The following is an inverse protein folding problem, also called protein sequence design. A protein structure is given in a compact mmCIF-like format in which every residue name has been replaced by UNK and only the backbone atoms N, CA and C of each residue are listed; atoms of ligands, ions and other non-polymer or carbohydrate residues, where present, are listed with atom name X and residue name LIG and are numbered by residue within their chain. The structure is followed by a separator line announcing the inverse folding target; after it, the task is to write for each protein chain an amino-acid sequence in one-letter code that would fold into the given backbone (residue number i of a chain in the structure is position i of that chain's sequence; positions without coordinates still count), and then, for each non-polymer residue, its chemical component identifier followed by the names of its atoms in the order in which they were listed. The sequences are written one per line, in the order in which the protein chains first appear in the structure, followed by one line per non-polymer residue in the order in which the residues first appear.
data_IF_738939108461
#
_entry.id   IF_738939108461
#
_cell.length_a   1.000
_cell.length_b   1.000
_cell.length_c   1.000
_cell.angle_alpha   90.00
_cell.angle_beta   90.00
_cell.angle_gamma   90.00
#
_symmetry.space_group_name_H-M   'P 1'
#
loop_
_entity.id
_entity.type
_entity.pdbx_description
1 polymer ?
#
# COMPACT_ATOMS: atom_id res chain seq x y z
N UNK A 1 19.71 12.71 -5.60
CA UNK A 1 18.46 13.04 -6.69
C UNK A 1 17.52 11.80 -6.76
N UNK A 2 17.96 10.77 -5.40
CA UNK A 2 17.29 10.16 -5.14
C UNK A 2 15.86 9.67 -4.92
N UNK A 3 15.06 10.71 -4.20
CA UNK A 3 13.83 11.05 -3.53
C UNK A 3 12.64 11.36 -4.59
N UNK A 4 13.01 11.85 -6.27
CA UNK A 4 12.47 12.05 -7.18
C UNK A 4 11.30 10.62 -7.74
N UNK A 5 12.74 9.66 -7.24
CA UNK A 5 12.41 8.26 -8.28
C UNK A 5 11.53 8.12 -7.67
N UNK A 6 11.61 7.57 -5.85
CA UNK A 6 10.67 6.27 -4.88
C UNK A 6 9.15 7.47 -5.11
N UNK A 7 9.12 8.42 -5.06
CA UNK A 7 8.14 9.56 -4.57
C UNK A 7 6.90 9.76 -6.06
N UNK A 8 7.97 9.39 -6.97
CA UNK A 8 7.35 9.53 -8.59
C UNK A 8 6.97 7.98 -9.19
N UNK A 9 7.93 6.96 -7.98
CA UNK A 9 7.37 5.11 -8.81
C UNK A 9 6.03 5.05 -7.65
N UNK A 10 5.98 5.13 -6.16
CA UNK A 10 4.82 6.16 -5.82
C UNK A 10 3.78 5.85 -6.12
N UNK A 11 3.36 7.32 -6.81
CA UNK A 11 2.23 7.92 -7.83
C UNK A 11 1.81 7.22 -8.89
N UNK A 12 3.07 6.39 -9.69
CA UNK A 12 3.18 6.16 -10.89
C UNK A 12 2.54 4.88 -10.37
N UNK A 13 2.72 4.34 -9.94
CA UNK A 13 2.08 2.47 -8.94
C UNK A 13 0.58 2.59 -8.85
N UNK A 14 0.96 3.80 -7.74
CA UNK A 14 -1.44 4.38 -7.33
C UNK A 14 -1.97 4.45 -8.53
N UNK A 15 -1.60 5.41 -9.75
CA UNK A 15 -2.42 5.57 -10.81
C UNK A 15 -2.42 3.86 -11.53
N UNK A 16 -1.61 3.40 -11.81
CA UNK A 16 -1.68 2.05 -12.34
C UNK A 16 -2.49 0.92 -11.83
N UNK A 17 -2.62 1.12 -10.77
CA UNK A 17 -3.59 0.42 -9.95
C UNK A 17 -4.75 0.70 -9.93
N UNK A 18 -5.04 2.50 -10.18
CA UNK A 18 -6.62 2.76 -10.75
C UNK A 18 -7.16 2.59 -11.97
N UNK A 19 -5.76 2.36 -12.84
CA UNK A 19 -6.13 1.87 -14.56
C UNK A 19 -6.37 0.24 -14.46
N UNK A 20 -5.77 -0.54 -13.61
CA UNK A 20 -5.37 -1.88 -14.14
C UNK A 20 -6.53 -2.50 -13.04
N UNK A 21 -6.96 -2.11 -11.77
CA UNK A 21 -7.47 -2.79 -11.01
C UNK A 21 -9.48 -2.38 -10.63
N UNK A 22 -10.07 -2.80 -10.81
CA UNK A 22 -11.87 -2.89 -10.45
C UNK A 22 -11.63 -2.74 -8.77
N UNK A 23 -12.87 -2.30 -8.34
CA UNK A 23 -12.95 -2.23 -6.82
C UNK A 23 -13.29 -3.88 -6.02
N UNK A 24 -12.47 -3.99 -5.81
CA UNK A 24 -13.00 -5.85 -4.58
C UNK A 24 -14.00 -5.68 -4.14
N UNK A 25 -14.43 -4.72 -3.94
CA UNK A 25 -16.45 -4.45 -3.40
C UNK A 25 -16.81 -4.78 -4.37
N UNK A 26 -17.03 -4.10 -5.19
CA UNK A 26 -18.44 -3.63 -5.83
C UNK A 26 -18.33 -3.80 -7.47
N UNK A 27 -16.65 -4.16 -8.22
CA UNK A 27 -16.57 -3.89 -9.04
C UNK A 27 -16.30 -2.57 -10.39
N UNK A 28 -16.59 -1.26 -9.43
CA UNK A 28 -16.81 -0.29 -10.13
C UNK A 28 -15.07 0.84 -10.01
N UNK A 29 -15.42 1.34 -10.93
CA UNK A 29 -13.68 1.98 -11.18
C UNK A 29 -13.08 2.77 -9.51
N UNK A 30 -11.85 2.54 -9.54
CA UNK A 30 -11.04 3.20 -8.41
C UNK A 30 -10.78 4.53 -8.87
N UNK A 31 -10.69 6.11 -8.03
CA UNK A 31 -9.86 7.14 -8.35
C UNK A 31 -8.59 6.82 -7.08
N UNK A 32 -7.95 8.24 -7.48
CA UNK A 32 -7.16 8.50 -6.45
C UNK A 32 -7.60 9.87 -5.74
N UNK A 33 -7.15 9.65 -4.37
CA UNK A 33 -7.40 10.35 -2.81
C UNK A 33 -6.50 11.78 -3.47
N UNK A 34 -7.16 12.79 -2.84
CA UNK A 34 -5.58 13.99 -2.81
C UNK A 34 -4.47 13.40 -2.18
N UNK A 35 -3.20 14.19 -2.81
CA UNK A 35 -1.94 14.27 -2.14
C UNK A 35 -2.33 13.90 -0.76
N UNK A 36 -1.06 13.45 0.38
CA UNK A 36 -1.23 13.74 2.01
C UNK A 36 -2.59 13.08 2.48
N UNK A 37 -3.70 12.27 1.63
CA UNK A 37 -4.96 12.07 2.17
C UNK A 37 -4.06 11.45 3.32
N UNK A 38 -4.96 11.13 4.72
CA UNK A 38 -4.52 10.42 5.46
C UNK A 38 -5.10 9.02 5.43
N UNK A 39 -4.06 7.66 5.64
CA UNK A 39 -3.81 6.39 5.22
C UNK A 39 -4.38 5.68 4.14
N UNK A 40 -5.17 6.20 3.34
CA UNK A 40 -5.65 5.81 2.11
C UNK A 40 -5.31 6.60 0.72
N UNK A 41 -4.93 5.89 0.23
CA UNK A 41 -4.39 6.03 -1.23
C UNK A 41 -5.54 6.76 -2.56
N UNK A 42 -6.67 5.57 -2.12
CA UNK A 42 -7.86 5.33 -3.18
C UNK A 42 -9.15 5.34 -2.86
N UNK A 43 -9.61 5.41 -3.90
CA UNK A 43 -11.56 5.60 -2.89
C UNK A 43 -12.29 4.45 -4.48
N UNK A 44 -13.09 4.02 -3.95
CA UNK A 44 -14.71 3.76 -5.15
C UNK A 44 -15.00 4.49 -5.79
N UNK A 45 -15.67 4.83 -6.53
CA UNK A 45 -16.24 5.97 -6.83
C UNK A 45 -17.66 5.42 -7.03
N UNK A 46 -18.39 4.23 -6.30
CA UNK A 46 -19.68 3.76 -6.11
C UNK A 46 -19.86 3.54 -4.39
N UNK A 47 -18.70 2.54 -4.06
CA UNK A 47 -19.02 2.03 -2.57
C UNK A 47 -18.65 2.75 -1.44
N UNK A 48 -17.89 3.65 -1.74
CA UNK A 48 -17.12 4.22 -0.91
C UNK A 48 -15.64 3.71 -0.07
N UNK A 49 -16.00 2.52 -0.86
CA UNK A 49 -14.35 1.51 -0.39
C UNK A 49 -13.05 2.42 -0.66
N UNK A 50 -12.37 1.95 0.39
CA UNK A 50 -10.92 2.98 0.38
C UNK A 50 -9.71 1.80 0.69
N UNK A 51 -9.00 1.86 -0.10
CA UNK A 51 -7.49 1.12 0.58
C UNK A 51 -5.82 2.20 0.42
N UNK A 52 -5.54 1.62 1.11
CA UNK A 52 -3.70 1.81 1.03
C UNK A 52 -3.50 1.03 -0.56
N UNK A 53 -2.56 1.69 -0.99
CA UNK A 53 -1.37 1.17 -2.17
C UNK A 53 0.20 1.45 -1.69
N UNK A 54 0.92 -0.41 -1.72
CA UNK A 54 2.22 0.05 -1.96
C UNK A 54 2.69 -0.44 -2.91
N UNK A 55 3.62 0.29 -3.97
CA UNK A 55 4.20 -0.61 -5.01
C UNK A 55 5.47 -0.56 -4.38
N UNK A 56 5.44 -2.05 -5.22
CA UNK A 56 7.33 -2.29 -4.51
C UNK A 56 7.62 -3.21 -5.97
N UNK A 57 9.11 -2.85 -6.15
CA UNK A 57 9.72 -2.97 -7.19
C UNK A 57 10.79 -4.54 -6.87
N UNK A 58 9.95 -5.88 -6.69
CA UNK A 58 10.58 -6.92 -6.52
C UNK A 58 8.90 -7.94 -6.42
N UNK A 59 9.31 -9.23 -6.36
CA UNK A 59 8.41 -10.16 -6.23
C UNK A 59 7.73 -10.56 -4.81
N UNK A 60 6.38 -10.71 -4.66
CA UNK A 60 5.85 -10.73 -3.28
C UNK A 60 6.48 -11.46 -2.23
N UNK A 61 6.76 -10.65 -1.45
CA UNK A 61 7.42 -10.92 0.17
C UNK A 61 6.73 -10.56 1.08
N UNK A 62 7.20 -11.78 2.19
CA UNK A 62 6.56 -11.34 3.56
C UNK A 62 6.67 -10.25 4.31
N UNK A 63 7.49 -9.09 3.79
CA UNK A 63 7.59 -8.11 4.48
C UNK A 63 7.50 -6.77 3.53
N UNK A 64 6.74 -5.76 3.30
CA UNK A 64 7.05 -4.52 2.72
C UNK A 64 7.14 -2.99 3.64
N UNK A 65 7.56 -2.37 3.19
CA UNK A 65 7.38 -0.67 4.15
C UNK A 65 6.22 -0.38 3.52
N UNK A 66 5.39 -0.10 4.81
CA UNK A 66 4.51 1.21 5.52
C UNK A 66 4.39 2.02 5.28
N UNK A 67 3.67 3.07 5.90
CA UNK A 67 3.81 4.50 6.20
C UNK A 67 4.08 4.72 7.57
N UNK A 68 4.06 6.70 8.04
CA UNK A 68 4.40 6.73 9.49
C UNK A 68 4.01 6.22 10.55
N UNK A 69 4.14 5.66 11.47
CA UNK A 69 3.90 5.24 12.49
C UNK A 69 2.64 5.83 13.62
N UNK A 70 2.85 7.40 13.80
CA UNK A 70 1.96 7.73 14.02
C UNK A 70 0.95 7.72 13.45
N UNK A 71 0.48 8.19 12.35
CA UNK A 71 -0.95 8.49 11.90
C UNK A 71 -1.40 7.24 12.34
N UNK A 72 -0.94 5.73 12.02
CA UNK A 72 -1.19 4.53 12.39
C UNK A 72 -1.63 4.46 13.40
N UNK A 73 -0.84 4.54 14.23
CA UNK A 73 -0.77 4.44 15.83
C UNK A 73 -2.19 4.86 16.76
N UNK A 74 -2.68 6.57 15.94
CA UNK A 74 -3.43 7.00 16.28
C UNK A 74 -5.15 6.44 15.78
N UNK A 75 -4.65 6.10 14.68
CA UNK A 75 -6.07 4.89 14.15
C UNK A 75 -6.56 3.78 14.69
N UNK A 76 -5.29 3.33 15.10
CA UNK A 76 -5.39 1.99 15.85
C UNK A 76 -6.21 2.26 17.23
N UNK A 77 -5.57 3.39 17.90
CA UNK A 77 -5.85 3.48 19.31
C UNK A 77 -7.55 3.86 19.54
N UNK A 78 -7.73 4.96 18.45
CA UNK A 78 -9.13 5.32 18.03
C UNK A 78 -9.94 4.17 17.84
N UNK A 79 -10.00 2.59 17.78
CA UNK A 79 -10.38 1.55 17.63
C UNK A 79 -10.96 1.35 16.60
N UNK A 80 -10.83 1.94 15.42
CA UNK A 80 -9.95 1.33 13.72
C UNK A 80 -9.26 0.87 13.52
N UNK A 81 -10.00 -0.50 12.72
CA UNK A 81 -9.10 -1.25 12.02
C UNK A 81 -7.65 -0.80 11.39
N UNK A 82 -6.72 -1.68 11.05
CA UNK A 82 -6.04 -1.19 9.46
C UNK A 82 -6.22 -1.48 8.39
N UNK A 83 -6.25 -0.15 7.80
CA UNK A 83 -6.85 -0.13 6.81
C UNK A 83 -6.95 -0.95 5.33
N UNK A 84 -7.48 -1.24 4.52
CA UNK A 84 -7.42 -2.60 3.75
C UNK A 84 -5.87 -1.99 2.67
N UNK A 85 -5.09 -3.11 2.26
CA UNK A 85 -4.17 -2.88 1.54
C UNK A 85 -4.15 -3.73 -0.10
N UNK A 86 -3.79 -2.33 -1.00
CA UNK A 86 -3.46 -2.88 -2.26
C UNK A 86 -1.81 -3.03 -2.22
N UNK A 87 -1.50 -4.13 -2.46
CA UNK A 87 0.37 -4.08 -3.25
C UNK A 87 0.30 -4.67 -4.44
N UNK A 88 1.22 -3.61 -5.21
CA UNK A 88 1.52 -3.86 -6.46
C UNK A 88 3.22 -4.27 -6.40
N UNK A 89 3.07 -5.16 -6.70
CA UNK A 89 4.28 -5.76 -7.13
C UNK A 89 5.08 -5.96 -8.43
N UNK A 90 5.91 -5.46 -8.94
CA UNK A 90 6.71 -5.75 -10.22
C UNK A 90 7.97 -5.40 -10.22
N UNK A 91 8.44 -7.14 -10.91
CA UNK A 91 9.05 -7.42 -11.13
C UNK A 91 9.95 -7.74 -12.79
N UNK A 92 10.93 -7.57 -13.45
CA UNK A 92 11.34 -8.04 -14.46
C UNK A 92 10.16 -7.10 -15.59
N UNK A 93 9.26 -8.07 -16.68
CA UNK A 93 8.25 -8.01 -17.48
C UNK A 93 6.81 -8.33 -16.70
N UNK A 94 7.09 -8.76 -14.95
CA UNK A 94 5.64 -9.27 -14.49
C UNK A 94 5.43 -8.29 -13.73
N UNK A 95 4.29 -8.17 -13.43
CA UNK A 95 3.42 -7.42 -12.36
C UNK A 95 1.85 -8.32 -11.53
N UNK A 96 1.96 -8.33 -10.67
CA UNK A 96 1.06 -8.95 -9.29
C UNK A 96 0.65 -7.80 -8.73
N UNK A 97 -1.10 -7.82 -8.86
CA UNK A 97 -1.70 -6.64 -7.93
C UNK A 97 -2.08 -7.60 -6.85
N UNK A 98 -1.69 -7.85 -5.34
CA UNK A 98 -2.54 -8.06 -4.35
C UNK A 98 -3.64 -7.35 -3.72
N UNK A 99 -4.99 -7.85 -3.46
CA UNK A 99 -5.08 -7.19 -2.29
C UNK A 99 -5.62 -7.79 -1.22
N UNK A 100 -5.54 -7.31 0.04
CA UNK A 100 -4.94 -7.67 0.86
C UNK A 100 -6.40 -7.09 2.17
N UNK A 101 -7.85 -7.48 1.94
CA UNK A 101 -8.83 -6.74 3.17
C UNK A 101 -8.51 -7.20 4.28
N UNK A 102 -7.94 -7.41 5.23
CA UNK A 102 -7.76 -7.57 6.43
C UNK A 102 -6.08 -7.53 6.73
N UNK A 103 -5.83 -6.67 7.89
CA UNK A 103 -4.68 -6.67 7.90
C UNK A 103 -4.19 -6.61 9.76
N UNK A 104 -4.24 -7.58 10.42
CA UNK A 104 -4.21 -7.85 11.72
C UNK A 104 -2.74 -6.42 12.54
N UNK A 105 -3.29 -5.85 13.76
CA UNK A 105 -2.27 -5.19 14.12
C UNK A 105 -0.83 -6.13 14.44
N UNK A 106 -1.05 -7.31 14.96
CA UNK A 106 0.44 -7.71 14.79
C UNK A 106 1.21 -8.16 13.39
N UNK A 107 0.64 -7.65 12.62
CA UNK A 107 1.19 -7.50 10.96
C UNK A 107 1.81 -6.11 10.64
N UNK A 108 2.10 -5.84 11.83
CA UNK A 108 2.52 -4.44 11.74
C UNK A 108 3.39 -4.09 12.89
N UNK A 109 4.75 -3.99 12.03
CA UNK A 109 6.23 -4.06 12.94
C UNK A 109 6.53 -2.43 12.78
N UNK A 110 6.94 -1.98 14.05
CA UNK A 110 7.47 -0.60 14.07
C UNK A 110 8.75 -0.38 13.59
N UNK A 111 9.31 0.67 13.12
CA UNK A 111 10.55 0.72 12.54
C UNK A 111 11.11 1.81 13.11
N UNK A 112 12.26 2.29 13.61
CA UNK A 112 12.83 3.26 13.27
C UNK A 112 13.77 3.54 12.11
N UNK A 113 13.72 4.96 11.58
CA UNK A 113 14.12 5.54 10.27
C UNK A 113 15.09 6.85 10.86
N UNK A 114 16.15 6.77 10.45
CA UNK A 114 17.05 8.36 10.31
C UNK A 114 17.03 8.76 8.53
N UNK A 115 16.19 9.92 7.96
CA UNK A 115 16.83 10.34 7.01
C UNK A 115 18.06 11.15 6.66
N UNK A 116 19.27 10.23 6.25
CA UNK A 116 20.34 10.97 6.46
C UNK A 116 20.34 12.64 5.84
N UNK A 117 19.36 12.74 4.93
CA UNK A 117 19.66 14.35 4.48
C UNK A 117 18.95 15.13 5.14
N UNK A 118 18.00 15.02 6.21
CA UNK A 118 17.84 15.95 7.31
C UNK A 118 17.62 15.87 8.19
N UNK A 119 18.39 14.74 8.93
CA UNK A 119 18.66 14.38 10.29
C UNK A 119 17.49 14.05 10.57
N UNK A 120 16.29 13.97 10.39
CA UNK A 120 15.34 13.76 10.85
C UNK A 120 15.03 12.50 11.26
N UNK A 121 14.75 11.67 12.77
CA UNK A 121 14.19 10.72 13.04
C UNK A 121 12.70 10.54 13.25
N UNK A 122 12.02 9.61 12.50
CA UNK A 122 10.89 8.88 11.89
C UNK A 122 10.39 7.76 12.45
N UNK A 123 9.38 7.27 12.91
CA UNK A 123 9.24 6.36 13.58
C UNK A 123 8.08 6.17 12.62
N UNK A 124 8.18 4.61 11.55
CA UNK A 124 7.62 4.48 10.81
C UNK A 124 7.20 2.42 11.11
N UNK A 125 5.96 2.12 10.23
CA UNK A 125 6.34 0.55 10.22
C UNK A 125 6.09 0.34 8.95
N UNK A 126 6.30 -1.50 9.11
CA UNK A 126 6.25 -2.09 8.09
C UNK A 126 5.10 -3.16 8.30
N UNK A 127 4.45 -3.44 6.98
CA UNK A 127 3.86 -4.82 7.18
C UNK A 127 4.29 -5.81 6.95
N UNK A 128 4.13 -6.97 7.94
CA UNK A 128 4.70 -8.43 7.98
C UNK A 128 4.36 -9.23 8.27
N UNK A 129 4.54 -10.63 7.99
CA UNK A 129 3.95 -12.09 7.12
C UNK A 129 2.58 -11.62 6.42
N UNK A 130 3.18 -10.80 4.96
CA UNK A 130 1.91 -10.97 3.97
C UNK A 130 2.16 -11.86 3.72
N UNK A 131 2.79 -13.08 3.11
CA UNK A 131 2.79 -14.19 2.89
C UNK A 131 2.15 -15.27 3.36
N UNK A 132 1.31 -14.90 4.41
CA UNK A 132 0.67 -15.65 5.38
C UNK A 132 -0.84 -15.30 5.38
N UNK A 133 -0.36 -14.28 4.95
CA UNK A 133 -2.03 -13.29 4.84
C UNK A 133 -3.41 -13.92 4.16
N UNK A 134 -4.26 -14.39 4.42
CA UNK A 134 -5.10 -14.42 3.22
C UNK A 134 -5.25 -12.97 1.76
N UNK A 135 -5.31 -13.16 0.46
CA UNK A 135 -5.40 -11.87 -0.44
C UNK A 135 -6.10 -12.68 -1.53
N UNK A 136 -6.53 -11.52 -2.10
CA UNK A 136 -7.36 -11.96 -3.68
C UNK A 136 -6.35 -11.36 -4.71
N UNK A 137 -5.73 -11.89 -5.37
CA UNK A 137 -5.25 -11.48 -7.13
C UNK A 137 -6.31 -11.07 -7.69
N UNK A 138 -6.04 -9.54 -7.73
CA UNK A 138 -6.54 -8.52 -8.39
C UNK A 138 -6.55 -7.88 -10.26
N UNK A 139 -5.09 -8.04 -9.77
CA UNK A 139 -4.66 -7.74 -11.31
C UNK A 139 -3.14 -8.99 -11.30
N UNK A 140 -3.25 -9.85 -12.28
CA UNK A 140 -1.69 -10.61 -12.78
C UNK A 140 -1.32 -10.24 -14.53
N UNK A 141 -0.82 -9.97 -14.85
CA UNK A 141 0.05 -10.02 -16.49
C UNK A 141 0.47 -10.76 -16.49
N UNK A 142 0.27 -11.93 -17.41
CA UNK A 142 0.83 -13.38 -17.81
C UNK A 142 1.54 -13.02 -19.16
N UNK A 143 2.85 -12.36 -18.85
CA UNK A 143 3.69 -12.32 -19.84
C UNK A 143 4.41 -13.91 -20.12
N UNK A 144 3.33 -14.36 -21.11
CA UNK A 144 3.85 -15.64 -21.72
C UNK A 144 5.47 -15.84 -22.24
#
# INVERSE_FOLDING_TARGET
MEKNHRKKAGAVGEQEVVDLVFCPNCSKKLMLLPESYPLYDIQCTACSFRAQVKTNLCRPKAEILGAGWDIMEKVLKSGFITPPLIANFKWNNHQEVRFYPFIPKKNLKKRFTTIKKSGRELWMFNYIGLDKLPYLIVYKNENS
#
